data_IF_082455752275
#
_entry.id   IF_082455752275
#
_cell.length_a   1.000
_cell.length_b   1.000
_cell.length_c   1.000
_cell.angle_alpha   90.00
_cell.angle_beta   90.00
_cell.angle_gamma   90.00
#
_symmetry.space_group_name_H-M   'P 1'
#
loop_
_entity.id
_entity.type
_entity.pdbx_description
1 polymer ?
#
# COMPACT_ATOMS: atom_id res chain seq x y z
N UNK A 1 31.52 20.04 -54.42
CA UNK A 1 30.21 20.87 -53.50
C UNK A 1 29.47 19.43 -52.33
N UNK A 2 30.36 19.45 -51.25
CA UNK A 2 30.40 18.93 -50.01
C UNK A 2 28.70 19.24 -49.68
N UNK A 3 27.85 18.05 -48.89
CA UNK A 3 26.89 18.04 -48.67
C UNK A 3 26.88 17.76 -46.62
N UNK A 4 27.60 18.40 -46.22
CA UNK A 4 26.82 18.00 -44.27
C UNK A 4 25.77 17.68 -44.04
N UNK A 5 25.41 16.54 -44.02
CA UNK A 5 24.01 15.86 -43.68
C UNK A 5 24.15 16.12 -42.21
N UNK A 6 23.63 17.41 -41.49
CA UNK A 6 23.22 17.34 -39.89
C UNK A 6 22.28 16.16 -39.47
N UNK A 7 22.89 15.02 -38.77
CA UNK A 7 21.58 14.20 -38.00
C UNK A 7 21.22 15.03 -36.99
N UNK A 8 19.74 15.44 -36.81
CA UNK A 8 18.73 16.23 -35.84
C UNK A 8 18.69 15.11 -35.00
N UNK A 9 20.03 14.80 -33.77
CA UNK A 9 19.53 14.10 -32.44
C UNK A 9 18.37 14.91 -31.69
N UNK A 10 17.26 14.19 -31.90
CA UNK A 10 16.22 14.11 -31.04
C UNK A 10 16.67 12.82 -29.69
N UNK A 11 16.90 14.12 -28.68
CA UNK A 11 16.92 13.13 -27.20
C UNK A 11 16.05 13.55 -26.64
N UNK A 12 15.47 12.38 -26.76
CA UNK A 12 14.19 11.57 -25.94
C UNK A 12 14.24 11.93 -24.28
N UNK A 13 13.84 13.24 -23.72
CA UNK A 13 14.31 13.19 -22.44
C UNK A 13 13.07 12.20 -21.76
N UNK A 14 13.46 10.87 -21.98
CA UNK A 14 12.69 10.04 -20.72
C UNK A 14 12.65 10.53 -19.25
N UNK A 15 11.67 11.21 -18.91
CA UNK A 15 11.40 12.11 -17.74
C UNK A 15 12.24 10.52 -16.92
N UNK A 16 12.31 10.92 -15.36
CA UNK A 16 11.98 9.71 -14.23
C UNK A 16 10.84 9.25 -14.09
N UNK A 17 10.50 8.35 -14.42
CA UNK A 17 8.27 8.18 -14.44
C UNK A 17 8.45 8.03 -12.38
N UNK A 18 8.33 9.31 -12.26
CA UNK A 18 7.77 9.21 -10.91
C UNK A 18 6.50 9.29 -10.46
N UNK A 19 5.88 7.81 -10.33
CA UNK A 19 5.02 8.19 -9.27
C UNK A 19 4.68 6.29 -9.37
N UNK A 20 4.91 5.68 -7.91
CA UNK A 20 4.20 4.53 -7.92
C UNK A 20 2.47 4.88 -7.37
N UNK A 21 1.79 5.22 -8.53
CA UNK A 21 0.65 6.01 -7.92
C UNK A 21 -0.36 4.59 -7.55
N UNK A 22 -1.20 4.60 -6.65
CA UNK A 22 -2.11 3.12 -6.31
C UNK A 22 -2.62 3.04 -8.07
N UNK A 23 -2.89 1.56 -8.39
CA UNK A 23 -3.56 1.32 -9.42
C UNK A 23 -4.77 1.80 -9.18
N UNK A 24 -5.71 1.55 -10.42
CA UNK A 24 -7.19 2.07 -9.86
C UNK A 24 -8.06 1.56 -8.83
N UNK A 25 -8.01 0.19 -8.92
CA UNK A 25 -8.36 -0.78 -8.35
C UNK A 25 -8.22 -0.53 -6.97
N UNK A 26 -7.46 0.35 -6.45
CA UNK A 26 -6.82 0.83 -5.02
C UNK A 26 -7.47 1.98 -5.03
N UNK A 27 -7.18 2.74 -5.71
CA UNK A 27 -8.38 4.13 -5.93
C UNK A 27 -9.67 3.81 -5.15
N UNK A 28 -10.24 2.98 -5.85
CA UNK A 28 -11.69 2.67 -6.29
C UNK A 28 -11.78 1.87 -4.43
N UNK A 29 -11.19 1.03 -3.59
CA UNK A 29 -11.05 0.46 -3.00
C UNK A 29 -10.75 1.74 -1.64
N UNK A 30 -10.41 2.39 -1.63
CA UNK A 30 -9.87 3.95 -0.49
C UNK A 30 -11.76 4.32 -0.80
N UNK A 31 -12.08 4.88 -1.83
CA UNK A 31 -13.65 4.83 -1.99
C UNK A 31 -14.52 4.04 -1.36
N UNK A 32 -14.85 2.87 -1.69
CA UNK A 32 -15.22 1.64 -1.14
C UNK A 32 -14.88 1.89 0.27
N UNK A 33 -14.85 2.04 1.06
CA UNK A 33 -14.74 1.70 2.59
C UNK A 33 -13.97 2.53 3.17
N UNK A 34 -13.88 4.29 2.59
CA UNK A 34 -13.41 5.47 2.92
C UNK A 34 -12.22 5.84 3.58
N UNK A 35 -11.58 4.90 2.80
CA UNK A 35 -9.54 4.88 3.37
C UNK A 35 -8.63 6.16 2.87
N UNK A 36 -8.56 7.26 3.46
CA UNK A 36 -7.95 8.00 2.67
C UNK A 36 -6.85 7.78 1.57
N UNK A 37 -6.88 7.56 0.56
CA UNK A 37 -6.16 7.35 -0.47
C UNK A 37 -4.93 7.84 -0.83
N UNK A 38 -4.13 8.36 -0.05
CA UNK A 38 -3.16 9.06 -0.08
C UNK A 38 -2.16 8.43 0.97
N UNK A 39 -2.97 7.74 2.07
CA UNK A 39 -2.81 6.85 2.92
C UNK A 39 -2.45 6.15 2.56
N UNK A 40 -3.49 5.33 1.92
CA UNK A 40 -3.63 3.74 1.12
C UNK A 40 -2.53 3.25 0.52
N UNK A 41 -1.85 4.74 -0.95
CA UNK A 41 -0.78 5.08 -1.45
C UNK A 41 0.76 4.54 -0.38
N UNK A 42 0.51 5.65 -0.06
CA UNK A 42 1.51 5.74 1.67
C UNK A 42 2.13 4.12 2.18
N UNK A 43 0.98 3.61 2.26
CA UNK A 43 1.04 2.23 3.12
C UNK A 43 1.59 1.30 1.46
N UNK A 44 0.94 1.45 0.75
CA UNK A 44 1.18 0.51 -0.24
C UNK A 44 2.90 0.69 -0.93
N UNK A 45 3.44 2.11 -0.95
CA UNK A 45 5.03 2.07 -1.17
C UNK A 45 5.65 1.78 -0.08
N UNK A 46 5.10 1.95 1.12
CA UNK A 46 6.13 1.52 2.27
C UNK A 46 6.38 0.13 2.28
N UNK A 47 5.37 -1.04 2.09
CA UNK A 47 4.99 -2.42 1.98
C UNK A 47 5.85 -3.27 0.70
N UNK A 48 5.87 -2.34 -0.45
CA UNK A 48 7.02 -2.53 -1.42
C UNK A 48 8.32 -2.19 -1.73
N UNK A 49 8.74 -1.27 -0.62
CA UNK A 49 10.42 -1.04 -0.12
C UNK A 49 10.51 -2.20 1.05
N UNK A 50 9.85 -2.57 1.57
CA UNK A 50 10.71 -4.25 2.73
C UNK A 50 10.97 -5.10 2.57
N UNK A 51 12.01 -5.49 1.78
CA UNK A 51 13.17 -6.89 1.81
C UNK A 51 11.63 -8.10 2.08
N UNK A 52 11.30 -9.12 1.16
CA UNK A 52 10.99 -9.90 1.35
C UNK A 52 10.96 -11.07 2.85
N UNK A 53 10.21 -11.49 3.75
CA UNK A 53 10.42 -11.68 4.46
C UNK A 53 11.51 -13.38 4.62
N UNK A 54 12.42 -13.77 5.74
CA UNK A 54 13.23 -14.97 5.78
C UNK A 54 12.26 -16.22 5.51
N UNK A 55 12.84 -17.41 5.33
CA UNK A 55 11.94 -18.76 5.56
C UNK A 55 11.42 -18.68 6.69
N UNK A 56 11.58 -18.23 8.21
CA UNK A 56 10.91 -18.48 9.20
C UNK A 56 9.91 -17.84 9.47
N UNK A 57 9.96 -16.66 8.86
CA UNK A 57 8.60 -15.70 9.21
C UNK A 57 7.58 -15.69 8.53
N UNK A 58 6.32 -15.09 9.10
CA UNK A 58 4.96 -15.44 8.63
C UNK A 58 4.71 -14.40 7.10
N UNK A 59 4.25 -15.39 6.00
CA UNK A 59 3.69 -15.27 4.85
C UNK A 59 3.43 -13.79 4.80
N UNK A 60 3.64 -12.69 3.97
CA UNK A 60 2.93 -11.20 4.16
C UNK A 60 2.21 -11.62 2.41
N UNK A 61 1.36 -10.80 2.22
CA UNK A 61 0.41 -11.16 0.79
C UNK A 61 0.22 -10.03 0.33
N UNK A 62 0.71 -10.01 -0.93
CA UNK A 62 0.29 -9.12 -1.91
C UNK A 62 1.07 -7.62 -1.68
N UNK A 63 0.53 -6.65 -2.39
CA UNK A 63 0.83 -5.32 -2.55
C UNK A 63 1.33 -4.48 -0.74
N UNK A 64 -0.23 -4.81 0.18
CA UNK A 64 -0.53 -4.56 1.45
C UNK A 64 0.48 -4.99 2.44
N UNK A 65 1.14 -6.22 1.64
CA UNK A 65 1.46 -7.00 3.32
C UNK A 65 0.96 -7.36 4.24
N UNK A 66 -0.34 -8.64 3.81
CA UNK A 66 -1.28 -8.67 5.01
C UNK A 66 -0.97 -10.10 5.43
N UNK A 67 -0.59 -10.18 6.28
CA UNK A 67 -0.23 -11.66 6.82
C UNK A 67 -1.86 -12.36 7.50
N UNK A 68 -1.38 -14.05 7.13
CA UNK A 68 -2.85 -14.56 7.10
C UNK A 68 -3.71 -14.40 8.00
N UNK A 69 -3.55 -14.13 9.36
CA UNK A 69 -4.32 -13.52 10.54
C UNK A 69 -5.48 -12.67 10.34
N UNK A 70 -5.32 -11.52 9.41
CA UNK A 70 -5.82 -10.57 8.76
C UNK A 70 -6.12 -10.87 7.90
N UNK A 71 -5.74 -11.82 6.56
CA UNK A 71 -6.35 -11.89 5.58
C UNK A 71 -7.87 -12.63 6.05
N UNK A 72 -7.29 -13.82 7.12
CA UNK A 72 -8.89 -14.46 7.48
C UNK A 72 -10.40 -13.98 8.44
N UNK A 73 -9.09 -12.94 8.69
CA UNK A 73 -10.89 -12.09 9.20
C UNK A 73 -11.01 -11.21 8.71
N UNK A 74 -10.59 -10.28 7.32
CA UNK A 74 -11.31 -9.33 6.58
C UNK A 74 -12.20 -10.33 5.29
N UNK A 75 -11.55 -11.57 4.90
CA UNK A 75 -12.30 -12.21 3.33
C UNK A 75 -13.66 -12.42 4.30
N UNK A 76 -14.05 -12.61 5.53
CA UNK A 76 -15.32 -12.62 6.10
C UNK A 76 -16.62 -11.29 5.83
N UNK A 77 -15.61 -10.12 5.81
CA UNK A 77 -16.01 -9.02 5.85
C UNK A 77 -16.08 -8.01 4.56
N UNK A 78 -15.57 -8.19 3.34
CA UNK A 78 -15.54 -7.87 1.81
C UNK A 78 -16.09 -8.70 0.91
N UNK A 79 -16.25 -10.34 1.27
CA UNK A 79 -17.41 -10.62 0.40
C UNK A 79 -16.25 -11.48 -0.82
N UNK A 80 -15.16 -11.71 -0.20
CA UNK A 80 -13.93 -12.29 -1.01
C UNK A 80 -13.33 -13.17 -0.46
N UNK A 81 -12.59 -14.77 -0.59
CA UNK A 81 -11.92 -15.50 -0.49
C UNK A 81 -10.12 -15.04 -0.21
N UNK A 82 -10.34 -16.08 1.05
CA UNK A 82 -8.44 -15.63 1.33
C UNK A 82 -7.43 -15.99 0.36
N UNK A 83 -8.05 -17.24 -0.65
CA UNK A 83 -6.90 -17.21 -1.59
C UNK A 83 -6.87 -15.92 -2.78
N UNK A 84 -8.42 -15.14 -2.79
CA UNK A 84 -8.41 -14.21 -3.86
C UNK A 84 -7.81 -12.99 -3.18
N UNK A 85 -7.84 -12.98 -1.47
CA UNK A 85 -7.19 -11.70 -1.35
C UNK A 85 -5.69 -11.78 -1.17
N UNK A 86 -5.44 -12.81 -1.15
CA UNK A 86 -3.89 -13.23 -1.44
C UNK A 86 -2.56 -13.21 -2.69
N UNK A 87 -3.74 -13.71 -4.01
CA UNK A 87 -3.26 -13.57 -5.09
C UNK A 87 -3.73 -12.43 -5.87
N UNK A 88 -4.89 -11.76 -5.99
CA UNK A 88 -5.49 -10.71 -6.44
C UNK A 88 -4.91 -9.29 -5.94
N UNK A 89 -4.03 -8.62 -6.76
CA UNK A 89 -3.73 -7.13 -6.00
C UNK A 89 -4.55 -6.37 -5.23
N UNK A 90 -6.12 -6.42 -6.46
CA UNK A 90 -7.15 -6.03 -6.22
C UNK A 90 -7.58 -5.68 -5.00
N UNK A 91 -8.17 -7.46 -5.14
CA UNK A 91 -8.85 -7.76 -3.43
C UNK A 91 -7.83 -7.97 -1.97
N UNK A 92 -6.56 -7.17 -2.52
CA UNK A 92 -5.55 -6.98 -1.61
C UNK A 92 -5.39 -5.75 -1.10
N UNK A 93 -5.81 -4.48 -1.99
CA UNK A 93 -6.30 -3.35 -1.57
C UNK A 93 -7.62 -3.05 -0.92
N UNK A 94 -8.64 -3.69 -1.39
CA UNK A 94 -9.76 -3.81 -0.85
C UNK A 94 -10.12 -4.29 0.46
N UNK A 95 -9.21 -5.65 1.02
CA UNK A 95 -8.81 -5.71 1.95
C UNK A 95 -8.35 -4.84 3.37
N UNK A 96 -7.02 -4.10 2.63
CA UNK A 96 -6.14 -3.31 3.44
C UNK A 96 -7.06 -1.81 3.60
N UNK A 97 -7.97 -1.51 3.01
CA UNK A 97 -8.63 -0.14 2.59
C UNK A 97 -9.77 -0.59 3.85
N UNK A 98 -10.34 -1.91 3.94
CA UNK A 98 -11.47 -2.29 4.65
C UNK A 98 -11.02 -2.08 6.37
N UNK A 99 -9.99 -2.94 5.95
CA UNK A 99 -8.86 -3.39 7.44
C UNK A 99 -8.58 -2.37 7.91
N UNK A 100 -7.88 -0.78 7.68
CA UNK A 100 -7.92 0.20 8.29
C UNK A 100 -9.19 0.89 8.66
N UNK A 101 -10.29 0.84 7.75
CA UNK A 101 -11.50 1.45 8.50
C UNK A 101 -12.49 0.69 9.08
N UNK A 102 -11.94 -0.17 9.56
CA UNK A 102 -12.89 -1.01 10.28
C UNK A 102 -12.49 -0.63 12.25
N UNK A 103 -13.31 -1.50 13.22
CA UNK A 103 -12.76 -1.27 14.50
C UNK A 103 -11.51 -1.68 15.03
N UNK A 104 -11.12 -2.89 14.55
CA UNK A 104 -9.59 -3.32 14.49
C UNK A 104 -8.56 -2.83 14.34
N UNK A 105 -9.51 -1.67 12.80
CA UNK A 105 -7.92 -0.89 12.24
C UNK A 105 -7.61 0.32 12.98
N UNK A 106 -8.65 0.84 13.75
CA UNK A 106 -8.85 1.92 14.79
C UNK A 106 -9.54 3.10 14.01
N UNK A 107 -10.48 2.93 12.76
CA UNK A 107 -11.65 4.06 12.52
C UNK A 107 -12.23 4.99 13.22
N UNK A 108 -12.40 4.96 14.33
CA UNK A 108 -12.35 6.20 15.40
C UNK A 108 -11.05 6.84 15.65
N UNK A 109 -10.13 6.62 15.48
CA UNK A 109 -8.72 7.47 15.88
C UNK A 109 -8.55 8.18 14.45
N UNK A 110 -7.73 9.06 15.05
CA UNK A 110 -6.97 9.97 14.26
C UNK A 110 -5.96 9.23 13.20
N UNK A 111 -6.20 9.37 11.85
CA UNK A 111 -5.55 8.65 10.56
C UNK A 111 -4.14 7.91 10.74
N UNK A 112 -3.49 8.66 11.40
CA UNK A 112 -2.03 7.95 11.98
C UNK A 112 -2.23 7.35 13.01
N UNK A 113 -3.16 7.29 14.10
CA UNK A 113 -2.95 6.25 15.15
C UNK A 113 -3.91 5.29 15.06
N UNK A 114 -5.12 5.13 13.87
CA UNK A 114 -5.68 4.05 12.91
C UNK A 114 -4.01 3.01 12.17
N UNK A 115 -3.57 3.65 11.80
CA UNK A 115 -2.09 3.28 11.44
C UNK A 115 -1.59 2.64 11.85
N UNK A 116 -1.00 3.17 13.25
CA UNK A 116 -0.63 2.65 13.81
C UNK A 116 -1.75 1.00 14.31
N UNK A 117 -2.81 1.25 14.35
CA UNK A 117 -3.19 -0.11 15.09
C UNK A 117 -2.96 -0.81 13.65
N UNK A 118 -3.50 -0.63 12.63
CA UNK A 118 -3.01 -1.57 11.34
C UNK A 118 -1.82 -2.67 11.50
N UNK A 119 -0.42 -1.83 11.92
CA UNK A 119 0.43 -2.18 11.42
C UNK A 119 0.97 -3.21 12.72
N UNK A 120 0.15 -2.89 14.27
CA UNK A 120 0.92 -3.12 15.69
C UNK A 120 -0.45 -3.51 16.73
N UNK A 121 -1.45 -3.49 16.14
CA UNK A 121 -2.57 -3.81 16.92
C UNK A 121 -2.55 -2.83 17.63
N UNK A 122 -4.28 -2.76 18.69
CA UNK A 122 -4.21 -1.69 20.12
C UNK A 122 -3.15 -1.52 20.58
N UNK A 123 -1.92 -2.35 20.85
CA UNK A 123 -1.03 -2.26 22.22
C UNK A 123 -0.39 -0.99 21.86
N UNK A 124 -0.28 0.14 23.13
CA UNK A 124 0.73 0.99 22.36
C UNK A 124 2.70 0.99 23.19
N UNK A 125 3.51 1.47 22.33
CA UNK A 125 4.60 1.23 21.91
C UNK A 125 5.33 2.73 22.23
N UNK A 126 6.07 2.10 22.31
CA UNK A 126 7.63 3.42 22.46
C UNK A 126 8.00 4.21 21.39
N UNK A 127 7.89 3.27 20.03
CA UNK A 127 7.90 3.51 18.47
C UNK A 127 6.96 2.96 17.66
N UNK A 128 6.84 3.75 16.62
CA UNK A 128 6.23 2.99 15.14
C UNK A 128 6.81 3.20 14.04
N UNK A 129 7.69 2.23 13.60
CA UNK A 129 8.87 2.50 12.76
C UNK A 129 7.63 2.62 11.00
N UNK A 130 6.81 1.49 11.61
CA UNK A 130 6.18 1.61 9.64
C UNK A 130 5.11 2.76 9.74
N UNK A 131 4.70 2.71 10.59
CA UNK A 131 4.22 3.80 10.77
C UNK A 131 4.64 5.48 10.20
N UNK A 132 5.85 5.41 10.78
CA UNK A 132 6.78 6.35 11.29
C UNK A 132 6.92 6.77 9.19
N UNK A 133 7.53 5.48 8.87
CA UNK A 133 7.79 5.34 7.09
C UNK A 133 7.03 5.62 6.02
N UNK A 134 5.68 5.37 6.32
CA UNK A 134 4.76 5.63 5.37
C UNK A 134 4.44 7.43 5.84
N UNK A 135 4.24 7.35 7.43
CA UNK A 135 3.91 8.74 7.26
C UNK A 135 4.67 9.88 6.22
N UNK A 136 6.20 9.87 6.54
CA UNK A 136 7.65 10.13 5.61
C UNK A 136 6.79 10.06 4.09
N UNK A 137 6.72 9.11 3.36
CA UNK A 137 6.27 8.93 2.53
C UNK A 137 5.00 9.66 1.92
N UNK A 138 3.89 9.68 2.76
CA UNK A 138 2.44 10.50 2.86
C UNK A 138 2.83 11.99 2.69
N UNK A 139 4.05 12.39 3.45
CA UNK A 139 4.86 13.99 3.12
C UNK A 139 4.80 14.20 2.31
N UNK A 140 5.62 13.72 1.21
CA UNK A 140 6.33 14.16 0.09
C UNK A 140 5.73 13.91 -1.48
N UNK A 141 4.09 13.41 -0.47
CA UNK A 141 2.92 13.79 -2.04
C UNK A 141 2.55 14.55 -2.01
#
# INVERSE_FOLDING_TARGET
MHKILFATLVALIIGPAWANELPECGLDAGAEFGAPVKVLQALAINENNIPPPLPHQLPEHGPMGLGEFTINYVADNIDSSMEEIKTNPCENYRAAAWFLMNEAGGNELPIWDAVNNYYYGGRTRSSYPMTDAARNIFDQM
#
